data_IF_054353244845
#
_entry.id   IF_054353244845
#
_cell.length_a   1.000
_cell.length_b   1.000
_cell.length_c   1.000
_cell.angle_alpha   90.00
_cell.angle_beta   90.00
_cell.angle_gamma   90.00
#
_symmetry.space_group_name_H-M   'P 1'
#
loop_
_entity.id
_entity.type
_entity.pdbx_description
1 polymer ?
#
# COMPACT_ATOMS: atom_id res chain seq x y z
N UNK A 1 13.12 26.40 -4.41
CA UNK A 1 12.24 27.07 -5.31
C UNK A 1 12.22 27.03 -6.68
N UNK A 2 12.10 25.50 -7.25
CA UNK A 2 12.58 25.29 -8.98
C UNK A 2 10.99 25.05 -9.48
N UNK A 3 10.89 26.64 -10.35
CA UNK A 3 9.62 26.36 -11.09
C UNK A 3 9.79 24.78 -12.15
N UNK A 4 8.96 24.20 -12.47
CA UNK A 4 8.93 23.15 -12.91
C UNK A 4 7.42 23.97 -14.02
N UNK A 5 8.66 24.86 -14.89
CA UNK A 5 7.91 25.36 -16.21
C UNK A 5 6.80 24.19 -17.20
N UNK A 6 5.79 24.30 -16.91
CA UNK A 6 4.58 23.11 -18.46
C UNK A 6 5.21 23.83 -19.32
N UNK A 7 6.24 23.30 -20.20
CA UNK A 7 6.31 23.11 -21.78
C UNK A 7 4.74 22.48 -22.64
N UNK A 8 4.25 23.78 -22.76
CA UNK A 8 3.54 23.59 -23.66
C UNK A 8 3.78 23.42 -25.19
N UNK A 9 3.78 22.01 -25.68
CA UNK A 9 4.54 21.29 -26.73
C UNK A 9 2.74 21.55 -27.89
N UNK A 10 2.88 22.71 -28.79
CA UNK A 10 1.81 22.97 -29.76
C UNK A 10 2.01 21.89 -30.52
N UNK A 11 1.42 20.87 -30.07
CA UNK A 11 1.11 19.48 -31.84
C UNK A 11 0.66 20.68 -32.61
N UNK A 12 1.67 20.73 -33.82
CA UNK A 12 0.90 21.20 -34.99
C UNK A 12 0.08 19.68 -35.57
N UNK A 13 -1.01 20.36 -36.28
CA UNK A 13 -1.81 19.26 -36.47
C UNK A 13 -1.83 19.66 -38.29
N UNK A 14 -1.30 18.58 -38.81
CA UNK A 14 -0.85 18.05 -40.29
C UNK A 14 -1.97 17.68 -40.93
N UNK A 15 -2.76 17.81 -41.27
CA UNK A 15 -4.45 17.39 -42.23
C UNK A 15 -4.05 16.69 -43.22
N UNK A 16 -3.58 15.27 -43.14
CA UNK A 16 -3.27 14.67 -44.66
C UNK A 16 -5.07 14.27 -45.08
N UNK A 17 -5.70 15.09 -46.34
CA UNK A 17 -6.31 14.82 -47.03
C UNK A 17 -6.49 13.67 -48.28
N UNK A 18 -6.67 12.42 -47.84
CA UNK A 18 -6.42 11.38 -48.87
C UNK A 18 -8.19 10.80 -49.40
N UNK A 19 -8.22 11.94 -50.44
CA UNK A 19 -9.57 11.32 -51.30
C UNK A 19 -9.25 10.27 -52.46
N UNK A 20 -10.57 9.55 -51.84
CA UNK A 20 -10.61 8.08 -52.67
C UNK A 20 -11.81 7.96 -53.06
N UNK A 21 -12.37 8.41 -54.22
CA UNK A 21 -13.32 7.93 -55.30
C UNK A 21 -13.33 6.68 -56.04
N UNK A 22 -14.43 6.07 -55.35
CA UNK A 22 -14.38 4.85 -56.24
C UNK A 22 -16.05 4.79 -56.58
N UNK A 23 -16.66 5.50 -57.64
CA UNK A 23 -18.06 4.95 -58.65
C UNK A 23 -18.11 3.49 -58.72
N UNK A 24 -19.57 2.98 -58.32
CA UNK A 24 -20.05 1.44 -59.37
C UNK A 24 -21.38 1.11 -59.49
N UNK A 25 -22.19 1.46 -60.17
CA UNK A 25 -23.61 1.19 -60.04
C UNK A 25 -23.89 -0.39 -60.03
N UNK A 26 -25.15 -0.32 -59.43
CA UNK A 26 -25.41 -1.54 -59.83
C UNK A 26 -26.81 -1.63 -58.93
N UNK A 27 -28.03 -1.52 -59.86
CA UNK A 27 -29.78 -1.66 -59.59
C UNK A 27 -29.88 -2.57 -59.52
N UNK A 28 -31.04 -3.27 -59.38
CA UNK A 28 -31.99 -5.09 -59.27
C UNK A 28 -32.89 -4.66 -58.20
N UNK A 29 -34.26 -4.53 -58.31
CA UNK A 29 -35.87 -4.36 -58.17
C UNK A 29 -35.62 -5.93 -57.63
N UNK A 30 -37.23 -5.81 -56.95
CA UNK A 30 -38.47 -5.99 -56.52
C UNK A 30 -38.92 -6.75 -55.99
N UNK A 31 -39.89 -6.18 -55.35
CA UNK A 31 -41.00 -6.93 -55.14
C UNK A 31 -41.25 -8.18 -53.57
N UNK A 32 -42.17 -8.61 -52.75
CA UNK A 32 -43.25 -8.27 -51.94
C UNK A 32 -44.02 -9.43 -51.54
N UNK A 33 -44.81 -8.59 -51.26
CA UNK A 33 -45.84 -9.96 -50.51
C UNK A 33 -45.72 -10.11 -48.68
N UNK A 34 -46.83 -9.18 -48.15
CA UNK A 34 -47.66 -9.33 -47.24
C UNK A 34 -48.42 -10.89 -46.59
N UNK A 35 -48.92 -10.22 -45.60
CA UNK A 35 -50.10 -11.53 -44.62
C UNK A 35 -49.72 -11.06 -43.11
N UNK A 36 -50.85 -10.65 -42.70
CA UNK A 36 -51.62 -10.49 -41.12
C UNK A 36 -51.68 -11.94 -40.64
N UNK A 37 -51.35 -12.10 -39.69
CA UNK A 37 -52.35 -11.76 -38.20
C UNK A 37 -52.44 -12.17 -37.18
N UNK A 38 -53.32 -11.70 -36.35
CA UNK A 38 -53.80 -11.96 -35.24
C UNK A 38 -53.96 -12.95 -34.03
N UNK A 39 -53.40 -13.31 -33.11
CA UNK A 39 -53.93 -14.34 -31.81
C UNK A 39 -53.87 -14.23 -30.82
N UNK A 40 -54.37 -13.07 -29.98
CA UNK A 40 -54.61 -13.29 -28.89
C UNK A 40 -55.37 -14.71 -27.82
N UNK A 41 -54.99 -15.13 -27.06
CA UNK A 41 -56.01 -15.87 -25.97
C UNK A 41 -54.78 -15.56 -24.82
N UNK A 42 -55.80 -15.22 -23.86
CA UNK A 42 -56.20 -15.07 -22.21
C UNK A 42 -56.75 -16.38 -22.20
N UNK A 43 -56.24 -17.11 -21.31
CA UNK A 43 -56.85 -18.11 -19.97
C UNK A 43 -56.26 -17.95 -18.57
N UNK A 44 -56.99 -17.43 -17.38
CA UNK A 44 -56.48 -17.46 -16.22
C UNK A 44 -56.88 -18.64 -15.68
N UNK A 45 -56.02 -19.01 -14.24
CA UNK A 45 -56.65 -19.42 -12.74
C UNK A 45 -55.85 -20.43 -12.52
N UNK A 46 -55.28 -19.65 -10.88
CA UNK A 46 -56.19 -19.79 -9.79
C UNK A 46 -55.57 -20.72 -9.33
N UNK A 47 -55.02 -20.93 -7.56
CA UNK A 47 -54.95 -21.53 -6.56
C UNK A 47 -54.31 -21.38 -5.71
N UNK A 48 -54.96 -20.58 -4.88
CA UNK A 48 -54.31 -20.52 -2.91
C UNK A 48 -54.40 -21.73 -2.11
N UNK A 49 -53.51 -21.99 -1.58
CA UNK A 49 -53.93 -22.84 -0.13
C UNK A 49 -52.44 -22.32 0.65
N UNK A 50 -52.43 -21.48 1.53
CA UNK A 50 -52.57 -21.97 3.20
C UNK A 50 -51.22 -21.97 3.65
N UNK A 51 -50.94 -21.35 4.83
CA UNK A 51 -49.73 -21.34 6.04
C UNK A 51 -49.87 -22.96 6.35
N UNK A 52 -48.61 -22.90 7.03
CA UNK A 52 -48.72 -23.79 8.64
C UNK A 52 -47.25 -23.72 9.04
N UNK A 53 -47.12 -23.04 9.60
CA UNK A 53 -46.09 -22.60 11.15
C UNK A 53 -46.39 -23.93 12.09
N UNK A 54 -45.53 -24.73 12.38
CA UNK A 54 -45.16 -24.56 14.06
C UNK A 54 -43.79 -24.58 14.93
N UNK A 55 -44.28 -23.77 15.93
CA UNK A 55 -43.32 -23.25 17.18
C UNK A 55 -42.57 -24.64 17.65
N UNK A 56 -41.55 -24.24 17.96
CA UNK A 56 -40.78 -24.79 19.14
C UNK A 56 -39.65 -25.78 19.24
N UNK A 57 -38.93 -25.34 19.82
CA UNK A 57 -38.04 -25.85 20.99
C UNK A 57 -36.96 -26.05 20.66
N UNK A 58 -36.04 -24.84 21.79
CA UNK A 58 -34.51 -25.41 21.79
C UNK A 58 -33.46 -26.17 21.69
N UNK A 59 -32.11 -26.23 21.64
CA UNK A 59 -30.97 -26.83 21.74
C UNK A 59 -29.77 -26.25 22.04
N UNK A 60 -29.32 -25.97 22.72
CA UNK A 60 -28.24 -25.45 22.80
C UNK A 60 -27.29 -26.59 22.39
N UNK A 61 -25.93 -26.35 21.77
CA UNK A 61 -24.82 -27.05 21.44
C UNK A 61 -23.66 -26.18 21.56
N UNK A 62 -23.28 -27.01 22.02
CA UNK A 62 -21.99 -26.61 23.47
C UNK A 62 -20.61 -26.96 22.22
N UNK A 63 -19.84 -25.47 22.37
CA UNK A 63 -18.84 -26.11 22.04
C UNK A 63 -18.23 -27.31 22.04
N UNK A 64 -17.07 -28.20 21.37
CA UNK A 64 -16.86 -29.03 20.91
C UNK A 64 -15.16 -28.46 21.04
N UNK A 65 -13.98 -28.69 21.82
CA UNK A 65 -12.95 -28.62 21.92
C UNK A 65 -12.03 -29.78 21.13
N UNK A 66 -10.60 -29.36 20.36
CA UNK A 66 -10.09 -30.33 20.00
C UNK A 66 -8.82 -30.61 21.16
N UNK A 67 -8.96 -32.41 20.81
CA UNK A 67 -7.71 -33.10 21.80
C UNK A 67 -6.29 -32.10 21.99
N UNK A 68 -5.91 -32.01 22.95
CA UNK A 68 -4.22 -31.74 23.23
C UNK A 68 -3.89 -33.46 23.35
N UNK A 69 -2.96 -33.38 22.50
CA UNK A 69 -1.97 -34.93 22.68
C UNK A 69 -0.84 -34.92 23.59
N UNK A 70 -0.88 -35.27 24.60
CA UNK A 70 -0.31 -35.25 25.83
C UNK A 70 1.35 -35.59 25.61
N UNK A 71 2.47 -34.45 26.34
CA UNK A 71 3.96 -35.04 26.08
C UNK A 71 3.67 -36.14 27.72
N UNK A 72 4.76 -37.13 27.57
CA UNK A 72 5.48 -37.55 28.52
C UNK A 72 6.45 -37.07 29.47
N UNK A 73 6.25 -36.97 30.38
CA UNK A 73 7.35 -36.82 31.88
C UNK A 73 8.11 -37.59 32.23
N UNK A 74 9.15 -37.55 31.96
CA UNK A 74 10.13 -38.72 32.73
C UNK A 74 10.85 -37.61 33.51
N UNK A 75 11.39 -38.16 34.81
CA UNK A 75 12.07 -37.36 35.70
C UNK A 75 13.35 -38.54 36.24
N UNK A 76 13.94 -37.31 36.02
CA UNK A 76 15.73 -37.77 36.32
C UNK A 76 16.17 -36.76 36.93
N UNK A 77 16.48 -37.24 38.17
CA UNK A 77 17.83 -36.04 39.26
C UNK A 77 18.60 -35.11 39.14
N UNK A 78 18.93 -34.07 39.69
CA UNK A 78 20.01 -33.56 39.83
C UNK A 78 20.99 -33.76 39.75
N UNK A 79 22.25 -32.92 39.37
CA UNK A 79 23.69 -32.85 39.41
C UNK A 79 23.96 -31.22 39.80
N UNK A 80 24.55 -30.75 40.90
CA UNK A 80 24.86 -29.71 40.77
C UNK A 80 26.47 -29.37 40.62
N UNK A 81 26.06 -28.26 39.80
CA UNK A 81 27.55 -27.56 39.14
C UNK A 81 27.46 -26.42 39.25
N UNK A 82 27.93 -25.66 39.84
CA UNK A 82 28.71 -24.47 40.50
C UNK A 82 29.44 -23.81 39.19
N UNK A 83 29.30 -23.45 38.30
CA UNK A 83 29.97 -22.25 37.56
C UNK A 83 30.27 -20.64 37.94
N UNK A 84 30.97 -19.90 37.80
CA UNK A 84 31.09 -18.66 38.47
C UNK A 84 30.23 -18.06 37.22
N UNK A 85 29.52 -17.23 37.61
CA UNK A 85 28.55 -16.09 36.67
C UNK A 85 29.95 -14.56 36.59
N UNK A 86 30.39 -14.43 35.36
CA UNK A 86 31.40 -13.35 35.35
C UNK A 86 29.78 -12.37 34.64
N UNK A 87 29.84 -11.59 35.70
CA UNK A 87 28.44 -9.85 35.19
C UNK A 87 29.68 -9.51 34.19
N UNK A 88 28.49 -9.64 32.83
CA UNK A 88 29.24 -8.30 32.06
C UNK A 88 28.23 -6.95 32.06
N UNK A 89 28.95 -5.91 32.39
CA UNK A 89 28.27 -4.82 32.54
C UNK A 89 27.50 -4.86 31.11
N UNK A 90 26.27 -4.68 31.03
CA UNK A 90 25.11 -4.23 29.83
C UNK A 90 25.58 -2.53 29.85
N UNK A 91 26.53 -2.53 28.63
CA UNK A 91 26.86 -0.64 28.43
C UNK A 91 25.21 -0.71 27.40
N UNK A 92 24.37 0.26 28.44
CA UNK A 92 23.48 1.09 27.73
C UNK A 92 23.83 1.80 26.32
N UNK A 93 22.96 0.93 25.11
CA UNK A 93 22.78 1.57 24.06
C UNK A 93 22.45 3.10 24.38
N UNK A 94 23.33 4.23 23.76
CA UNK A 94 23.24 5.37 23.52
C UNK A 94 22.76 5.40 22.32
N UNK A 95 21.35 6.42 22.73
CA UNK A 95 21.03 7.02 21.48
C UNK A 95 22.20 7.66 20.42
N UNK A 96 22.65 7.18 19.38
CA UNK A 96 23.12 8.10 18.00
C UNK A 96 22.48 8.92 17.14
N UNK A 97 21.75 10.27 18.48
CA UNK A 97 21.68 11.40 17.37
C UNK A 97 22.91 11.79 16.90
N UNK A 98 22.94 10.91 15.54
CA UNK A 98 24.17 11.83 14.84
C UNK A 98 23.87 13.28 14.53
N UNK A 99 24.46 13.83 15.05
CA UNK A 99 25.06 15.26 14.51
C UNK A 99 25.46 15.43 13.32
N UNK A 100 24.68 16.30 12.21
CA UNK A 100 24.89 16.40 11.03
C UNK A 100 26.53 17.08 11.27
N UNK A 101 27.55 16.17 11.11
CA UNK A 101 29.09 17.10 11.22
C UNK A 101 29.12 18.01 9.50
N UNK A 102 28.73 19.64 10.00
CA UNK A 102 28.68 20.09 8.70
C UNK A 102 30.62 19.98 8.49
N UNK A 103 30.23 19.67 7.05
CA UNK A 103 31.96 19.45 6.18
C UNK A 103 31.48 21.33 5.96
N UNK A 104 32.18 21.70 5.67
CA UNK A 104 32.02 23.22 5.09
C UNK A 104 32.50 22.65 3.41
N UNK A 105 31.65 22.09 2.47
CA UNK A 105 32.79 21.95 1.17
C UNK A 105 32.42 23.21 0.47
N UNK A 106 33.63 23.38 0.29
CA UNK A 106 33.91 24.87 -0.51
C UNK A 106 33.53 23.92 -2.32
N UNK A 107 32.35 24.15 -2.44
CA UNK A 107 32.51 23.20 -4.42
C UNK A 107 31.22 23.44 -4.71
N UNK A 108 31.14 24.65 -5.66
CA UNK A 108 29.96 24.61 -6.42
C UNK A 108 29.30 23.63 -7.53
N UNK A 109 29.54 22.11 -6.88
CA UNK A 109 28.51 21.48 -7.91
C UNK A 109 27.17 21.00 -7.50
N UNK A 110 26.44 21.25 -8.67
CA UNK A 110 25.34 20.38 -8.00
C UNK A 110 25.00 19.31 -6.85
N UNK A 111 24.56 19.57 -6.20
CA UNK A 111 24.41 18.30 -5.50
C UNK A 111 23.72 16.84 -5.89
N UNK A 112 24.79 15.92 -5.99
CA UNK A 112 24.55 14.91 -6.84
C UNK A 112 23.42 13.62 -6.29
N UNK A 113 22.32 13.98 -6.00
CA UNK A 113 21.51 13.56 -4.66
C UNK A 113 20.15 13.79 -5.32
N UNK A 114 19.31 12.71 -4.51
CA UNK A 114 17.34 12.48 -5.10
C UNK A 114 17.24 12.26 -3.82
N UNK A 115 15.97 12.68 -3.71
CA UNK A 115 15.23 12.50 -2.81
C UNK A 115 14.10 11.28 -3.19
N UNK A 116 13.57 10.21 -2.00
CA UNK A 116 12.71 9.21 -1.92
C UNK A 116 11.83 9.16 -1.05
N UNK A 117 10.69 9.66 -1.49
CA UNK A 117 9.47 9.11 -0.11
C UNK A 117 8.51 7.86 0.02
N UNK A 118 8.03 7.29 0.87
CA UNK A 118 7.04 6.41 0.77
C UNK A 118 6.31 6.73 1.99
N UNK A 119 4.90 6.48 1.68
CA UNK A 119 3.54 6.37 2.74
C UNK A 119 3.28 4.60 2.71
N UNK A 120 2.66 4.49 4.12
CA UNK A 120 2.31 2.84 3.97
C UNK A 120 0.57 3.27 3.95
N UNK A 121 -0.01 2.19 4.24
CA UNK A 121 -1.20 1.71 3.67
C UNK A 121 -2.19 2.74 4.00
N UNK A 122 -2.59 2.86 2.36
CA UNK A 122 -4.18 3.04 2.30
C UNK A 122 -5.17 2.15 1.90
N UNK A 123 -5.82 1.99 3.21
CA UNK A 123 -6.95 1.36 3.20
C UNK A 123 -8.42 1.99 3.26
N UNK A 124 -9.11 1.68 2.10
CA UNK A 124 -9.92 2.05 1.85
C UNK A 124 -11.41 1.33 2.65
N UNK A 125 -11.89 1.73 4.03
CA UNK A 125 -12.57 1.08 4.44
C UNK A 125 -14.11 1.77 3.98
N UNK A 126 -15.11 1.33 4.28
CA UNK A 126 -16.82 1.67 3.82
C UNK A 126 -16.78 3.30 4.31
N UNK A 127 -16.41 3.93 5.34
CA UNK A 127 -16.64 4.74 5.76
C UNK A 127 -15.73 5.99 5.08
N UNK A 128 -14.56 5.41 5.03
CA UNK A 128 -13.48 6.36 4.43
C UNK A 128 -13.57 6.67 2.44
N UNK A 129 -14.64 5.38 2.02
CA UNK A 129 -15.11 5.55 0.99
C UNK A 129 -16.43 6.62 0.98
N UNK A 130 -17.08 6.53 1.51
CA UNK A 130 -18.40 7.15 1.68
C UNK A 130 -17.89 8.41 1.69
N UNK A 131 -17.09 8.87 2.84
CA UNK A 131 -16.50 10.19 3.07
C UNK A 131 -16.20 10.86 2.04
N UNK A 132 -15.41 9.60 0.84
CA UNK A 132 -15.25 10.60 -0.63
C UNK A 132 -16.31 10.94 -1.56
N UNK A 133 -17.53 10.42 -1.13
CA UNK A 133 -18.60 10.43 -1.89
C UNK A 133 -19.22 11.70 -2.17
N UNK A 134 -19.29 12.14 -4.08
CA UNK A 134 -20.00 13.77 -3.85
C UNK A 134 -21.50 13.54 -4.19
N UNK A 135 -21.95 14.30 -4.08
CA UNK A 135 -23.75 14.88 -4.38
C UNK A 135 -23.99 13.75 -5.81
N UNK A 136 -23.36 13.84 -6.52
CA UNK A 136 -23.67 13.24 -8.12
C UNK A 136 -23.24 11.80 -8.09
N UNK A 137 -22.97 11.26 -6.56
CA UNK A 137 -22.30 9.83 -6.67
C UNK A 137 -20.98 9.41 -7.16
N UNK A 138 -20.74 10.69 -7.53
CA UNK A 138 -18.98 10.04 -8.04
C UNK A 138 -18.20 10.14 -6.69
N UNK A 139 -16.74 9.73 -6.95
CA UNK A 139 -16.07 9.99 -5.69
C UNK A 139 -14.86 11.25 -5.73
N UNK A 140 -14.51 11.76 -4.56
CA UNK A 140 -13.19 12.68 -4.80
C UNK A 140 -12.41 12.29 -3.47
N UNK A 141 -11.28 12.11 -3.53
CA UNK A 141 -9.76 11.82 -2.38
C UNK A 141 -8.92 12.37 -2.61
N UNK A 142 -9.15 13.61 -3.24
CA UNK A 142 -8.03 14.39 -2.77
C UNK A 142 -7.87 15.39 -1.42
N UNK A 143 -8.63 15.79 -0.61
CA UNK A 143 -8.44 16.01 0.69
C UNK A 143 -7.96 14.97 1.19
N UNK A 144 -7.95 14.07 1.54
CA UNK A 144 -6.55 12.99 1.91
C UNK A 144 -5.44 13.18 2.09
N UNK A 145 -5.09 13.89 0.53
CA UNK A 145 -3.35 14.24 0.99
C UNK A 145 -2.99 15.99 0.67
N UNK A 146 -4.32 16.66 1.04
CA UNK A 146 -4.23 18.10 0.85
C UNK A 146 -2.97 18.49 1.91
N UNK A 147 -2.66 18.62 3.24
CA UNK A 147 -1.52 18.73 3.65
C UNK A 147 -0.20 18.22 3.60
N UNK A 148 -0.25 17.19 2.69
CA UNK A 148 1.48 16.69 2.54
C UNK A 148 1.59 16.72 1.21
N UNK A 149 0.71 17.13 0.51
CA UNK A 149 0.72 17.49 -1.24
C UNK A 149 1.91 17.93 -1.73
N UNK A 150 2.43 19.27 -0.86
CA UNK A 150 3.30 19.84 -1.35
C UNK A 150 4.83 19.40 -1.19
N UNK A 151 4.89 18.67 0.06
CA UNK A 151 5.81 17.65 0.27
C UNK A 151 6.35 16.52 -0.40
N UNK A 152 5.16 15.39 -0.86
CA UNK A 152 4.96 14.32 -1.73
C UNK A 152 5.82 14.85 -3.07
N UNK A 153 5.10 16.46 -3.55
CA UNK A 153 5.56 16.43 -5.15
C UNK A 153 6.71 17.13 -4.96
N UNK A 154 7.13 17.38 -3.75
CA UNK A 154 9.06 18.10 -3.81
C UNK A 154 9.58 17.16 -3.77
N UNK A 155 9.94 15.60 -3.98
CA UNK A 155 10.15 14.51 -3.50
C UNK A 155 10.52 14.42 -5.29
N UNK A 156 11.93 13.56 -5.80
CA UNK A 156 12.09 13.00 -7.14
C UNK A 156 11.43 11.75 -7.58
N UNK A 157 11.25 10.81 -6.01
CA UNK A 157 10.40 9.71 -6.51
C UNK A 157 9.41 9.78 -5.17
N UNK A 158 8.32 9.47 -5.59
CA UNK A 158 6.94 9.42 -4.47
C UNK A 158 6.71 7.79 -4.67
N UNK A 159 6.70 7.07 -3.51
CA UNK A 159 5.94 5.68 -3.63
C UNK A 159 4.86 5.75 -2.44
N UNK A 160 3.76 4.84 -2.78
CA UNK A 160 2.74 4.56 -2.15
C UNK A 160 2.36 3.18 -1.92
N UNK A 161 1.78 2.87 -0.83
CA UNK A 161 1.47 1.26 -0.61
C UNK A 161 0.22 1.70 -0.74
N UNK A 162 -0.41 1.18 -1.85
CA UNK A 162 -1.87 1.18 -2.10
C UNK A 162 -2.58 -0.48 -1.82
N UNK A 163 -2.88 -0.88 -1.14
CA UNK A 163 -3.17 -1.97 -0.27
C UNK A 163 -4.37 -2.40 -0.72
N UNK A 164 -5.47 -1.65 -0.76
CA UNK A 164 -6.44 -2.33 -1.59
C UNK A 164 -7.10 -1.86 -3.04
N UNK A 165 -7.29 -3.34 -3.84
CA UNK A 165 -7.48 -3.44 -5.37
C UNK A 165 -8.01 -2.22 -5.78
N UNK A 166 -7.58 -1.32 -7.04
CA UNK A 166 -8.41 -0.27 -7.60
C UNK A 166 -9.22 -1.38 -9.11
N UNK A 167 -10.10 -1.58 -8.61
CA UNK A 167 -10.75 -2.60 -9.61
C UNK A 167 -12.12 -1.81 -10.00
N UNK A 168 -12.22 -0.87 -9.74
CA UNK A 168 -13.07 -0.16 -10.65
C UNK A 168 -14.40 0.03 -9.82
N UNK A 169 -15.40 0.96 -9.85
CA UNK A 169 -16.55 1.05 -8.98
C UNK A 169 -18.01 -0.02 -9.60
N UNK A 170 -17.62 -0.59 -11.08
CA UNK A 170 -18.26 -1.68 -11.80
C UNK A 170 -18.35 -2.87 -11.13
N UNK A 171 -17.55 -3.13 -10.04
CA UNK A 171 -17.01 -4.11 -9.47
C UNK A 171 -17.77 -4.42 -8.19
N UNK A 172 -18.05 -2.70 -7.69
CA UNK A 172 -18.94 -2.81 -6.16
C UNK A 172 -17.57 -2.24 -5.18
N UNK A 173 -17.66 -0.75 -5.43
CA UNK A 173 -16.81 -0.40 -4.10
C UNK A 173 -17.26 -0.66 -2.46
N UNK A 174 -16.30 -1.61 -2.07
CA UNK A 174 -16.45 -2.27 -0.82
C UNK A 174 -15.31 -1.83 0.19
N UNK A 175 -15.49 -2.33 1.65
CA UNK A 175 -14.27 -2.32 2.58
C UNK A 175 -14.29 -4.02 3.07
N UNK A 176 -13.51 -4.14 4.45
CA UNK A 176 -13.38 -5.55 4.56
C UNK A 176 -14.90 -6.29 4.58
N UNK A 177 -14.65 -7.83 4.41
CA UNK A 177 -13.16 -8.28 4.43
C UNK A 177 -12.48 -8.28 2.82
N UNK A 178 -13.65 -7.72 1.74
CA UNK A 178 -13.18 -7.84 0.39
C UNK A 178 -13.25 -6.41 -0.44
N UNK A 179 -12.63 -6.04 -0.65
CA UNK A 179 -12.20 -4.69 -0.37
C UNK A 179 -11.98 -4.41 -2.10
N UNK A 180 -12.35 -3.44 -2.52
CA UNK A 180 -12.24 -2.24 -3.71
C UNK A 180 -12.78 -1.20 -3.71
N UNK A 181 -11.82 -0.24 -4.30
CA UNK A 181 -11.36 1.06 -4.59
C UNK A 181 -12.21 1.22 -6.43
N UNK A 182 -12.83 2.32 -6.27
CA UNK A 182 -12.78 3.27 -7.43
C UNK A 182 -11.84 3.80 -7.81
N UNK A 183 -11.97 3.98 -9.03
CA UNK A 183 -10.72 4.41 -9.92
C UNK A 183 -10.43 6.27 -9.93
N UNK A 184 -11.15 7.00 -9.11
CA UNK A 184 -10.33 7.99 -8.42
C UNK A 184 -10.16 8.11 -7.44
N UNK A 185 -9.90 6.66 -6.69
CA UNK A 185 -8.74 6.84 -5.47
C UNK A 185 -7.47 6.69 -6.62
N UNK A 186 -7.07 6.03 -7.71
CA UNK A 186 -6.07 6.47 -8.16
C UNK A 186 -5.61 8.03 -8.77
N UNK A 187 -6.76 8.51 -9.25
CA UNK A 187 -6.68 9.77 -10.11
C UNK A 187 -6.08 10.75 -8.51
N UNK A 188 -6.47 10.60 -7.13
CA UNK A 188 -6.41 11.54 -6.02
C UNK A 188 -4.87 11.15 -5.66
N UNK A 189 -4.11 9.49 -5.90
CA UNK A 189 -2.86 9.44 -5.67
C UNK A 189 -2.04 10.26 -6.60
N UNK A 190 -2.41 10.15 -8.14
CA UNK A 190 -1.56 10.82 -9.15
C UNK A 190 -1.35 12.25 -8.76
N UNK A 191 -3.07 13.60 -8.45
CA UNK A 191 -2.86 14.29 -8.51
C UNK A 191 -1.65 14.67 -7.38
N UNK A 192 -1.96 13.70 -5.94
CA UNK A 192 -1.15 14.10 -4.65
C UNK A 192 0.45 13.91 -5.01
N UNK A 193 1.06 13.39 -6.43
CA UNK A 193 2.18 13.44 -6.90
C UNK A 193 3.10 12.13 -6.59
N UNK A 194 2.16 10.72 -6.51
CA UNK A 194 2.92 9.86 -6.82
C UNK A 194 3.39 9.61 -7.85
N UNK A 195 4.62 8.92 -8.02
CA UNK A 195 5.56 8.22 -8.79
C UNK A 195 5.14 6.28 -9.35
N UNK A 196 4.96 5.72 -7.97
CA UNK A 196 5.15 4.59 -7.87
C UNK A 196 4.06 3.86 -6.98
N UNK A 197 3.15 3.05 -7.40
CA UNK A 197 2.15 2.08 -6.39
C UNK A 197 2.54 1.18 -6.34
N UNK A 198 2.41 0.27 -5.06
CA UNK A 198 2.92 -0.72 -4.39
C UNK A 198 1.94 -1.28 -4.59
N UNK A 199 1.30 -2.86 -5.60
CA UNK A 199 -0.08 -3.31 -5.44
C UNK A 199 0.05 -4.68 -4.87
N UNK A 200 0.85 -5.00 -4.75
CA UNK A 200 1.81 -6.37 -4.44
C UNK A 200 1.38 -6.76 -3.12
N UNK A 201 0.29 -6.89 -2.58
CA UNK A 201 -0.53 -6.99 -1.50
C UNK A 201 -1.53 -8.18 -1.08
N UNK A 202 -1.97 -8.48 0.46
CA UNK A 202 -2.75 -9.36 0.84
C UNK A 202 -4.02 -8.95 0.21
N UNK A 203 -4.38 -7.85 0.00
CA UNK A 203 -5.76 -7.68 -0.61
C UNK A 203 -5.81 -7.77 -1.81
N UNK A 204 -4.69 -7.82 -3.19
CA UNK A 204 -4.92 -7.37 -4.36
C UNK A 204 -5.77 -8.97 -5.23
N UNK A 205 -6.08 -9.22 -4.77
CA UNK A 205 -7.05 -10.61 -5.42
C UNK A 205 -8.49 -10.57 -4.72
N UNK A 206 -8.85 -9.49 -3.80
CA UNK A 206 -9.83 -8.79 -3.27
C UNK A 206 -11.34 -8.80 -4.38
N UNK A 207 -11.32 -8.83 -5.29
CA UNK A 207 -12.20 -9.04 -6.55
C UNK A 207 -11.04 -9.40 -7.60
N UNK A 208 -10.35 -11.00 -7.11
CA UNK A 208 -10.00 -11.92 -8.30
C UNK A 208 -9.30 -11.49 -9.17
N UNK A 209 -9.17 -12.81 -10.52
CA UNK A 209 -8.61 -12.09 -11.50
C UNK A 209 -9.30 -10.95 -12.47
N UNK A 210 -10.21 -10.50 -12.10
CA UNK A 210 -10.89 -9.17 -12.84
C UNK A 210 -10.51 -8.31 -11.99
N UNK A 211 -10.30 -7.87 -10.65
CA UNK A 211 -9.83 -7.13 -10.11
C UNK A 211 -8.58 -6.21 -10.33
N UNK A 212 -7.50 -7.26 -10.49
CA UNK A 212 -6.18 -7.16 -11.30
C UNK A 212 -6.53 -6.77 -12.49
N UNK A 213 -6.74 -7.65 -13.38
CA UNK A 213 -7.09 -7.00 -14.75
C UNK A 213 -7.53 -5.54 -15.38
N UNK A 214 -8.47 -5.21 -14.15
CA UNK A 214 -9.62 -3.67 -14.48
C UNK A 214 -8.20 -2.80 -13.79
N UNK A 215 -7.35 -3.01 -12.37
CA UNK A 215 -6.56 -2.37 -11.99
C UNK A 215 -5.17 -1.80 -12.54
N UNK A 216 -4.82 -3.41 -14.30
CA UNK A 216 -4.06 -2.85 -14.55
C UNK A 216 -4.18 -1.98 -15.32
N UNK A 217 -5.26 -2.39 -16.07
CA UNK A 217 -5.86 -1.47 -17.08
C UNK A 217 -6.15 -0.07 -16.87
N UNK A 218 -6.38 0.33 -15.98
CA UNK A 218 -6.68 1.31 -15.62
C UNK A 218 -5.85 2.26 -15.46
N UNK A 219 -4.76 1.85 -14.66
CA UNK A 219 -3.20 2.42 -14.69
C UNK A 219 -2.44 2.80 -16.72
N UNK A 220 -2.60 1.59 -17.04
CA UNK A 220 -1.96 1.51 -18.05
C UNK A 220 -2.91 2.30 -19.29
N UNK A 221 -4.05 2.81 -19.08
CA UNK A 221 -4.88 3.35 -20.19
C UNK A 221 -5.03 5.02 -19.79
N UNK A 222 -5.18 5.25 -18.37
CA UNK A 222 -5.37 6.56 -17.90
C UNK A 222 -4.10 7.03 -17.34
N UNK A 223 -3.45 6.59 -16.55
CA UNK A 223 -2.09 7.04 -16.39
C UNK A 223 -0.94 5.84 -16.27
N UNK A 224 -0.65 6.63 -17.48
CA UNK A 224 0.79 5.44 -18.18
C UNK A 224 1.93 5.87 -17.75
N UNK A 225 2.26 6.89 -17.07
CA UNK A 225 3.40 7.40 -16.17
C UNK A 225 3.40 6.76 -14.83
N UNK A 226 2.61 6.53 -14.07
CA UNK A 226 2.66 5.82 -13.12
C UNK A 226 3.44 4.29 -13.17
N UNK A 227 4.17 3.73 -12.47
CA UNK A 227 4.78 2.69 -12.00
C UNK A 227 3.97 1.85 -11.06
N UNK A 228 2.88 0.79 -11.30
CA UNK A 228 2.47 -0.18 -10.97
C UNK A 228 3.07 -1.67 -10.61
N UNK A 229 3.32 -1.55 -9.03
CA UNK A 229 4.45 -2.99 -8.66
C UNK A 229 3.48 -4.21 -7.88
N UNK A 230 4.01 -5.29 -8.17
CA UNK A 230 3.72 -6.03 -7.43
C UNK A 230 2.58 -7.16 -7.82
N UNK A 231 1.68 -6.67 -8.83
CA UNK A 231 1.00 -7.49 -9.87
C UNK A 231 0.78 -7.14 -11.48
N UNK A 232 0.29 -8.54 -11.94
CA UNK A 232 0.77 -8.48 -13.25
C UNK A 232 -0.60 -9.24 -14.24
N UNK A 233 -0.45 -8.69 -15.62
CA UNK A 233 -1.43 -9.21 -16.37
C UNK A 233 -0.66 -10.25 -17.55
N UNK A 234 0.87 -10.46 -17.39
CA UNK A 234 1.66 -11.18 -18.08
C UNK A 234 3.00 -11.67 -17.14
N UNK A 235 3.40 -13.45 -18.01
CA UNK A 235 4.27 -13.76 -17.40
C UNK A 235 5.93 -12.92 -17.71
N UNK A 236 5.67 -12.29 -18.49
CA UNK A 236 6.77 -11.05 -19.29
C UNK A 236 7.02 -9.76 -18.75
N UNK A 237 5.85 -9.61 -17.93
CA UNK A 237 5.82 -8.55 -17.15
C UNK A 237 6.22 -8.70 -15.86
N UNK A 238 5.72 -10.02 -15.06
CA UNK A 238 6.17 -10.43 -13.63
C UNK A 238 7.73 -10.55 -13.58
N UNK A 239 8.44 -11.26 -15.34
CA UNK A 239 9.43 -11.84 -14.90
C UNK A 239 10.94 -10.69 -15.00
N UNK A 240 9.98 -9.04 -15.07
CA UNK A 240 11.30 -8.08 -15.54
C UNK A 240 11.45 -6.85 -14.21
N UNK A 241 12.83 -6.51 -13.59
CA UNK A 241 12.74 -5.63 -12.75
C UNK A 241 12.73 -4.36 -12.78
N UNK A 242 11.79 -3.84 -12.60
CA UNK A 242 11.24 -2.35 -12.63
C UNK A 242 12.31 -1.35 -12.09
N UNK A 243 13.13 -0.73 -13.22
CA UNK A 243 13.96 0.39 -12.98
C UNK A 243 13.74 1.90 -13.12
N UNK A 244 13.45 2.54 -12.28
CA UNK A 244 13.17 3.94 -12.47
C UNK A 244 14.76 4.83 -12.80
N UNK A 245 14.54 5.53 -13.94
CA UNK A 245 15.73 6.88 -13.96
C UNK A 245 15.10 8.09 -13.46
N UNK A 246 16.12 8.70 -12.59
CA UNK A 246 15.71 9.90 -12.57
C UNK A 246 16.87 10.57 -12.32
N UNK A 247 17.08 12.03 -12.46
CA UNK A 247 18.47 12.59 -12.78
C UNK A 247 20.02 12.14 -12.30
N UNK A 248 19.86 10.87 -13.55
CA UNK A 248 21.25 10.40 -13.54
C UNK A 248 21.20 8.99 -12.45
N UNK A 249 20.45 8.38 -11.65
CA UNK A 249 20.69 7.82 -10.45
C UNK A 249 19.55 6.58 -11.39
N UNK A 250 20.18 5.57 -11.12
CA UNK A 250 19.10 3.69 -11.57
C UNK A 250 18.53 3.62 -10.42
N UNK A 251 17.87 3.22 -10.05
CA UNK A 251 16.55 2.97 -9.04
C UNK A 251 16.05 1.61 -9.33
N UNK A 252 16.18 0.59 -9.06
CA UNK A 252 15.44 -0.83 -9.05
C UNK A 252 13.99 -0.16 -7.55
N UNK A 253 13.27 -0.47 -7.86
CA UNK A 253 12.16 -1.03 -6.96
C UNK A 253 10.98 -2.12 -7.23
N UNK A 254 11.49 -2.65 -5.98
CA UNK A 254 10.51 -4.09 -5.79
C UNK A 254 9.65 -4.32 -5.14
N UNK A 255 8.22 -4.55 -5.40
CA UNK A 255 7.53 -5.09 -4.23
C UNK A 255 6.82 -6.28 -4.32
N UNK A 256 6.49 -6.75 -2.95
CA UNK A 256 6.35 -8.25 -2.61
C UNK A 256 5.07 -8.39 -1.52
N UNK A 257 4.08 -9.36 -0.89
CA UNK A 257 3.71 -9.69 -0.38
C UNK A 257 3.58 -11.07 0.19
N UNK A 258 3.65 -10.96 1.50
CA UNK A 258 3.35 -12.52 2.34
C UNK A 258 2.30 -13.49 1.88
N UNK A 259 1.34 -12.93 0.84
CA UNK A 259 -0.15 -14.08 0.66
C UNK A 259 -1.02 -13.16 0.36
N UNK A 260 -1.90 -13.33 -0.33
CA UNK A 260 -3.33 -13.53 -0.33
C UNK A 260 -4.73 -13.58 0.26
N UNK A 261 -4.57 -13.56 1.38
CA UNK A 261 -5.50 -14.01 2.34
C UNK A 261 -6.18 -15.11 1.93
N UNK A 262 -5.66 -16.10 2.01
CA UNK A 262 -5.84 -17.24 1.48
C UNK A 262 -6.73 -17.36 0.24
N UNK A 263 -6.47 -16.75 -0.75
CA UNK A 263 -7.06 -16.61 -2.20
C UNK A 263 -6.04 -16.77 -2.93
N UNK A 264 -6.67 -18.15 -3.89
CA UNK A 264 -5.34 -18.76 -4.88
C UNK A 264 -5.14 -17.40 -5.66
N UNK A 265 -4.09 -17.73 -6.49
CA UNK A 265 -3.93 -17.14 -7.79
C UNK A 265 -4.34 -17.65 -8.95
N UNK A 266 -5.14 -16.54 -9.56
CA UNK A 266 -6.31 -17.06 -10.76
C UNK A 266 -5.30 -18.07 -11.73
N UNK A 267 -6.45 -19.22 -12.34
CA UNK A 267 -5.93 -20.29 -13.06
C UNK A 267 -5.13 -19.63 -14.39
N UNK A 268 -4.33 -20.17 -14.94
CA UNK A 268 -3.57 -19.53 -16.07
C UNK A 268 -2.99 -18.47 -15.64
N UNK A 269 -2.73 -17.82 -14.79
CA UNK A 269 -1.86 -16.62 -14.45
C UNK A 269 -1.18 -16.71 -12.82
N UNK A 270 0.01 -18.12 -12.46
CA UNK A 270 0.68 -17.43 -11.54
C UNK A 270 1.12 -16.68 -11.00
N UNK A 271 1.59 -15.53 -11.71
CA UNK A 271 2.70 -14.73 -11.80
C UNK A 271 1.97 -13.22 -11.32
N UNK A 272 0.22 -13.70 -11.13
CA UNK A 272 -0.87 -12.50 -11.04
C UNK A 272 -0.01 -11.19 -9.60
N UNK A 273 0.40 -11.98 -8.55
CA UNK A 273 0.62 -11.10 -7.31
C UNK A 273 2.20 -11.93 -7.14
N UNK A 274 3.09 -10.72 -7.07
CA UNK A 274 4.56 -10.92 -6.28
C UNK A 274 4.19 -11.10 -5.24
N UNK A 275 4.63 -12.78 -4.51
CA UNK A 275 4.93 -12.98 -3.31
C UNK A 275 6.09 -13.40 -2.58
N UNK A 276 6.65 -13.36 -1.79
CA UNK A 276 7.65 -13.75 -0.80
C UNK A 276 8.32 -14.73 -1.13
N UNK A 277 8.82 -15.05 -2.06
CA UNK A 277 9.54 -16.64 -2.23
C UNK A 277 10.50 -16.23 -2.85
N UNK A 278 11.88 -16.69 -1.77
CA UNK A 278 13.41 -16.29 -2.02
C UNK A 278 13.98 -16.96 -2.81
N UNK A 279 13.50 -17.81 -4.05
CA UNK A 279 14.31 -17.95 -4.85
C UNK A 279 13.98 -17.04 -6.31
N UNK A 280 12.50 -16.26 -6.30
CA UNK A 280 12.53 -15.44 -7.29
C UNK A 280 13.20 -13.94 -6.48
N UNK A 281 12.63 -13.77 -5.32
CA UNK A 281 13.31 -12.60 -4.92
C UNK A 281 14.89 -12.59 -4.88
N UNK A 282 15.67 -13.42 -4.75
CA UNK A 282 16.95 -13.42 -5.04
C UNK A 282 17.90 -13.51 -6.60
N UNK A 283 16.59 -14.02 -7.45
CA UNK A 283 16.71 -14.04 -8.84
C UNK A 283 16.72 -12.19 -9.48
N UNK A 284 15.30 -11.62 -8.82
CA UNK A 284 15.27 -10.11 -9.19
C UNK A 284 16.46 -9.32 -8.52
N UNK A 285 16.65 -9.54 -6.82
CA UNK A 285 17.64 -8.80 -6.55
C UNK A 285 18.97 -8.59 -6.98
N UNK A 286 19.61 -10.03 -7.83
CA UNK A 286 20.61 -10.30 -8.48
C UNK A 286 20.28 -9.13 -9.68
N UNK A 287 19.75 -9.08 -10.45
CA UNK A 287 18.93 -8.51 -12.08
C UNK A 287 18.61 -7.06 -11.14
N UNK A 288 18.29 -6.73 -10.22
CA UNK A 288 18.50 -5.13 -9.71
C UNK A 288 19.85 -4.87 -9.54
N UNK A 289 20.69 -5.57 -8.65
CA UNK A 289 22.10 -4.47 -8.87
C UNK A 289 22.84 -5.09 -9.70
N UNK A 290 22.88 -5.76 -11.03
CA UNK A 290 23.34 -5.64 -12.14
C UNK A 290 22.84 -4.34 -12.97
N UNK A 291 21.59 -3.95 -12.86
CA UNK A 291 21.26 -2.87 -13.46
C UNK A 291 20.73 -1.69 -12.89
N UNK A 292 20.66 -1.60 -11.96
CA UNK A 292 20.40 -0.16 -11.00
C UNK A 292 21.46 0.02 -10.35
N UNK A 293 21.90 1.30 -9.80
CA UNK A 293 22.50 1.94 -8.86
C UNK A 293 22.18 2.00 -7.38
N UNK A 294 21.14 1.93 -7.04
CA UNK A 294 20.23 1.90 -5.48
C UNK A 294 19.28 0.51 -5.82
N UNK A 295 18.94 -0.33 -4.77
CA UNK A 295 17.65 -1.23 -4.63
C UNK A 295 17.07 -0.99 -3.83
N UNK A 296 15.48 -0.51 -4.40
CA UNK A 296 14.68 -0.44 -3.04
C UNK A 296 13.84 -1.72 -2.93
N UNK A 297 13.62 -2.38 -1.76
CA UNK A 297 12.37 -3.85 -1.82
C UNK A 297 11.31 -2.73 -0.81
N UNK A 298 9.89 -2.89 -1.41
CA UNK A 298 9.11 -2.80 -0.66
C UNK A 298 7.81 -3.93 -0.26
N UNK A 299 8.46 -4.84 1.04
CA UNK A 299 7.69 -6.17 1.30
C UNK A 299 6.25 -5.21 2.09
N UNK A 300 4.95 -6.07 1.80
CA UNK A 300 3.55 -6.58 2.49
C UNK A 300 3.38 -7.18 3.30
N UNK A 301 4.23 -7.40 4.12
CA UNK A 301 4.74 -8.65 5.57
C UNK A 301 4.47 -7.90 6.74
N UNK A 302 4.96 -9.01 8.02
CA UNK A 302 4.21 -8.95 9.38
C UNK A 302 3.65 -9.78 9.92
N UNK A 303 2.96 -8.42 11.00
CA UNK A 303 1.66 -9.23 11.79
C UNK A 303 1.00 -8.34 12.56
N UNK A 304 -0.47 -8.21 11.81
CA UNK A 304 -1.20 -6.69 12.28
C UNK A 304 -1.09 -6.26 13.69
N UNK A 305 -1.09 -5.20 13.77
CA UNK A 305 -1.18 -4.66 15.24
C UNK A 305 -0.23 -4.46 15.77
N UNK A 306 1.29 -5.05 15.53
CA UNK A 306 2.04 -5.32 16.52
C UNK A 306 3.25 -3.94 16.59
N UNK A 307 3.43 -3.80 17.62
CA UNK A 307 4.63 -2.28 17.27
C UNK A 307 6.25 -2.96 17.59
N UNK A 308 6.58 -3.70 17.36
CA UNK A 308 7.46 -4.75 17.56
C UNK A 308 7.52 -5.63 16.27
N UNK A 309 8.75 -5.64 15.40
CA UNK A 309 8.87 -7.10 14.23
C UNK A 309 9.25 -8.10 14.77
N UNK A 310 8.29 -8.72 13.78
CA UNK A 310 8.57 -10.11 13.95
C UNK A 310 9.91 -10.67 13.17
N UNK A 311 9.99 -12.25 13.74
CA UNK A 311 11.28 -12.99 13.78
C UNK A 311 11.35 -13.39 11.95
N UNK A 312 10.18 -13.56 11.75
CA UNK A 312 9.87 -13.73 10.19
C UNK A 312 10.90 -12.41 9.75
N UNK A 313 10.25 -11.11 9.56
CA UNK A 313 10.52 -9.31 9.26
C UNK A 313 11.79 -9.76 9.30
N UNK A 314 12.58 -9.70 10.15
CA UNK A 314 14.10 -10.03 10.73
C UNK A 314 15.23 -10.93 9.68
N UNK A 315 14.16 -12.47 9.62
CA UNK A 315 14.88 -12.91 8.59
C UNK A 315 14.49 -12.55 7.33
N UNK A 316 13.77 -11.99 7.02
CA UNK A 316 13.63 -11.63 5.30
C UNK A 316 14.10 -9.96 5.28
N UNK A 317 14.50 -9.33 6.65
CA UNK A 317 15.22 -7.96 5.81
C UNK A 317 16.76 -8.48 6.32
N UNK A 318 17.54 -9.30 7.01
CA UNK A 318 19.01 -10.23 6.63
C UNK A 318 18.74 -10.72 5.27
N UNK A 319 17.88 -11.28 4.69
CA UNK A 319 17.79 -11.95 3.52
C UNK A 319 17.93 -10.91 1.96
N UNK A 320 17.31 -9.90 2.38
CA UNK A 320 17.19 -8.64 1.80
C UNK A 320 18.66 -8.03 1.38
N UNK A 321 19.30 -7.91 2.91
CA UNK A 321 20.29 -7.13 2.72
C UNK A 321 21.50 -8.48 2.30
N UNK A 322 21.57 -9.49 2.99
CA UNK A 322 22.52 -10.81 1.90
C UNK A 322 22.63 -10.64 0.66
N UNK A 323 21.47 -10.28 -0.12
CA UNK A 323 21.66 -10.35 -1.14
C UNK A 323 21.08 -8.62 -2.39
N UNK A 324 22.05 -7.65 -1.51
CA UNK A 324 22.05 -6.60 -1.82
C UNK A 324 20.93 -5.55 -2.20
N UNK A 325 20.05 -5.25 -1.45
CA UNK A 325 19.36 -4.46 -1.17
C UNK A 325 19.53 -3.41 0.00
N UNK A 326 19.47 -1.90 -0.64
CA UNK A 326 19.89 -1.21 0.26
C UNK A 326 18.96 -0.24 1.18
N UNK A 327 17.62 -0.04 0.73
CA UNK A 327 16.64 0.08 1.48
C UNK A 327 15.32 -0.86 1.53
N UNK A 328 14.91 -1.13 2.47
CA UNK A 328 13.60 -1.98 2.52
C UNK A 328 12.56 -1.04 3.60
N UNK A 329 11.12 -0.68 2.35
CA UNK A 329 9.98 -0.36 3.43
C UNK A 329 9.20 -0.95 3.72
N UNK A 330 8.68 -1.22 4.46
CA UNK A 330 7.53 -2.66 5.24
C UNK A 330 6.51 -1.95 4.92
N UNK A 331 5.25 -2.64 4.59
CA UNK A 331 4.25 -2.32 5.11
C UNK A 331 3.05 -3.45 5.57
N UNK A 332 1.99 -3.10 6.08
CA UNK A 332 0.96 -4.81 6.59
C UNK A 332 0.70 -4.32 7.76
N UNK A 333 1.21 -4.27 8.86
CA UNK A 333 0.62 -4.01 10.12
C UNK A 333 0.37 -3.38 10.68
N UNK A 334 -0.33 -2.32 9.66
CA UNK A 334 -1.20 -1.29 10.44
C UNK A 334 -0.98 -0.42 10.97
N UNK A 335 0.03 -0.31 12.15
CA UNK A 335 0.91 0.36 13.15
C UNK A 335 2.26 0.28 12.31
N UNK A 336 3.31 1.54 12.75
CA UNK A 336 4.37 1.77 12.75
C UNK A 336 5.41 0.98 14.02
N UNK A 337 6.13 0.43 13.16
CA UNK A 337 7.18 -0.51 13.57
C UNK A 337 8.92 -0.01 13.49
N UNK A 338 9.78 -0.44 14.37
CA UNK A 338 11.10 0.27 14.38
C UNK A 338 11.60 0.29 12.80
N UNK A 339 12.86 1.26 12.66
CA UNK A 339 13.73 1.29 11.51
C UNK A 339 15.05 1.24 12.45
N UNK A 340 15.78 0.68 11.65
CA UNK A 340 16.91 -0.18 11.74
C UNK A 340 17.92 -0.65 11.26
N UNK A 341 19.50 -0.19 10.80
CA UNK A 341 20.19 -0.73 9.96
C UNK A 341 20.78 -2.44 10.02
N UNK A 342 19.89 -2.89 8.64
CA UNK A 342 20.50 -4.18 9.05
C UNK A 342 21.84 -4.57 7.79
N UNK A 343 23.02 -5.15 8.64
CA UNK A 343 24.31 -4.62 7.79
C UNK A 343 24.28 -3.31 7.34
N UNK A 344 24.72 -3.06 5.76
CA UNK A 344 24.53 -1.85 4.89
C UNK A 344 23.04 -1.09 4.75
N UNK A 345 21.79 -2.67 5.08
CA UNK A 345 20.57 -1.81 4.30
C UNK A 345 19.94 -1.18 5.30
N UNK A 346 18.91 -0.01 5.50
CA UNK A 346 18.19 0.78 5.94
C UNK A 346 16.88 -0.28 5.74
N UNK A 347 16.64 -0.39 6.71
CA UNK A 347 14.96 -1.43 6.78
C UNK A 347 13.98 -0.98 8.13
N UNK A 348 12.87 0.18 7.41
CA UNK A 348 11.72 0.26 7.98
C UNK A 348 10.79 -0.51 7.85
N UNK A 349 10.44 -1.45 9.15
CA UNK A 349 9.26 -2.49 8.96
C UNK A 349 8.43 -2.42 9.40
N UNK A 350 8.09 -1.47 9.30
CA UNK A 350 6.41 -0.64 9.03
C UNK A 350 6.21 0.79 9.03
N UNK A 351 5.37 1.23 7.54
CA UNK A 351 5.10 2.76 7.88
C UNK A 351 3.49 2.83 8.39
N UNK A 352 3.23 1.69 8.62
CA UNK A 352 1.69 1.68 9.42
C UNK A 352 0.58 1.98 8.37
N UNK A 353 -0.38 2.46 8.57
CA UNK A 353 -1.32 2.96 7.80
C UNK A 353 -1.47 4.67 7.56
N UNK A 354 -1.30 5.11 6.48
CA UNK A 354 -1.41 5.96 5.81
C UNK A 354 -2.84 6.81 5.98
N UNK A 355 -3.56 6.04 5.46
CA UNK A 355 -5.37 5.70 5.27
C UNK A 355 -6.02 4.41 5.93
N UNK A 356 -6.65 4.93 6.79
CA UNK A 356 -7.47 4.16 7.56
C UNK A 356 -8.66 4.57 8.30
N UNK A 357 -9.47 3.16 8.79
CA UNK A 357 -10.45 3.46 9.47
C UNK A 357 -10.88 1.91 10.21
N UNK A 358 -11.33 1.59 11.22
CA UNK A 358 -11.60 0.44 11.87
C UNK A 358 -12.46 0.77 12.85
N UNK A 359 -13.20 0.04 12.87
CA UNK A 359 -14.57 -0.41 13.51
C UNK A 359 -14.27 -1.32 15.53
N UNK A 360 -12.67 -1.63 15.03
CA UNK A 360 -12.61 -1.98 16.39
C UNK A 360 -12.61 -0.81 17.71
N UNK A 361 -12.84 -1.46 18.74
CA UNK A 361 -12.69 -1.12 19.86
C UNK A 361 -12.21 -1.20 21.07
N UNK A 362 -11.58 -0.73 21.71
CA UNK A 362 -10.42 -0.92 22.99
C UNK A 362 -9.11 -0.66 23.37
N UNK A 363 -8.16 -0.84 23.95
CA UNK A 363 -7.02 -0.43 24.31
C UNK A 363 -5.79 -0.32 22.60
N UNK A 364 -4.99 0.04 22.07
CA UNK A 364 -4.08 0.08 21.03
C UNK A 364 -4.81 0.05 19.41
N UNK A 365 -6.64 0.66 19.49
CA UNK A 365 -7.31 1.10 18.42
C UNK A 365 -6.49 2.03 18.08
N UNK A 366 -6.21 3.10 18.56
CA UNK A 366 -6.17 4.89 18.36
C UNK A 366 -4.17 4.72 17.90
N UNK A 367 -3.76 3.30 17.86
CA UNK A 367 -2.20 3.08 17.04
C UNK A 367 -2.37 3.32 15.49
N UNK A 368 -3.37 2.26 14.97
CA UNK A 368 -3.78 2.23 13.97
C UNK A 368 -4.03 3.77 13.53
N UNK A 369 -4.36 4.80 13.38
CA UNK A 369 -4.28 6.22 13.14
C UNK A 369 -3.26 6.83 12.66
N UNK A 370 -1.88 5.95 13.36
CA UNK A 370 -0.63 6.99 13.53
C UNK A 370 0.11 6.09 12.08
N UNK A 371 0.82 6.52 11.45
CA UNK A 371 1.47 5.81 10.67
C UNK A 371 2.39 7.12 10.19
N UNK A 372 3.23 6.62 8.76
CA UNK A 372 5.17 6.93 8.64
C UNK A 372 4.99 7.46 7.41
N UNK A 373 5.92 8.77 7.11
CA UNK A 373 6.25 8.53 5.99
C UNK A 373 8.07 8.44 5.92
N UNK A 374 8.49 7.49 5.33
CA UNK A 374 10.15 7.41 5.04
C UNK A 374 10.50 8.67 4.13
N UNK A 375 11.55 9.11 4.27
CA UNK A 375 12.33 10.10 3.52
C UNK A 375 13.69 9.74 3.28
N UNK A 376 14.30 9.60 2.38
CA UNK A 376 15.45 9.02 2.10
C UNK A 376 15.93 9.80 1.07
N UNK A 377 16.91 10.57 1.32
CA UNK A 377 17.76 10.79 0.33
C UNK A 377 19.27 10.46 0.21
N UNK A 378 19.31 10.09 -1.32
CA UNK A 378 20.67 9.07 -1.33
C UNK A 378 21.25 9.91 -2.88
N UNK A 379 22.88 9.74 -2.55
CA UNK A 379 23.81 10.89 -3.02
C UNK A 379 24.80 9.64 -3.35
N UNK A 380 24.94 10.36 -4.87
CA UNK A 380 26.62 9.58 -5.37
C UNK A 380 28.17 10.49 -4.93
N UNK A 381 28.84 9.70 -4.81
CA UNK A 381 30.14 10.24 -3.85
C UNK A 381 31.24 10.20 -5.04
N UNK A 382 32.17 10.52 -4.82
CA UNK A 382 32.91 10.71 -5.89
C UNK A 382 33.58 9.77 -6.54
N UNK A 383 33.70 8.40 -6.14
CA UNK A 383 33.91 7.81 -6.93
C UNK A 383 32.80 6.45 -7.37
N UNK A 384 32.03 7.31 -7.85
CA UNK A 384 30.38 6.90 -8.59
C UNK A 384 29.87 6.26 -7.79
N UNK A 385 29.82 5.82 -6.26
CA UNK A 385 28.86 4.96 -5.80
C UNK A 385 28.06 5.28 -4.82
N UNK A 386 26.60 5.01 -5.09
CA UNK A 386 25.61 5.51 -4.37
C UNK A 386 25.27 4.97 -2.64
N UNK A 387 24.73 5.96 -2.49
CA UNK A 387 23.89 5.74 -0.36
C UNK A 387 23.64 6.41 0.30
N UNK A 388 22.91 5.71 1.03
CA UNK A 388 22.08 6.59 1.59
C UNK A 388 22.78 8.05 2.28
N UNK A 389 22.49 9.21 2.16
CA UNK A 389 22.98 10.48 3.14
C UNK A 389 22.16 10.92 4.07
N UNK A 390 21.26 10.58 3.76
CA UNK A 390 20.08 11.25 4.81
C UNK A 390 18.54 10.35 4.51
N UNK A 391 18.32 10.60 6.08
CA UNK A 391 17.08 9.43 5.69
C UNK A 391 16.21 9.80 7.58
N UNK A 392 14.74 10.06 7.64
CA UNK A 392 13.94 10.28 8.32
C UNK A 392 12.66 8.90 8.51
N UNK A 393 12.00 9.03 9.40
CA UNK A 393 10.91 8.53 9.58
C UNK A 393 9.57 9.59 10.04
N UNK A 394 8.91 10.45 9.04
CA UNK A 394 7.77 11.45 9.73
C UNK A 394 6.76 11.18 9.74
N UNK A 395 6.29 10.89 11.72
CA UNK A 395 5.20 10.30 11.57
C UNK A 395 3.52 11.06 11.21
N UNK A 396 2.47 10.43 10.76
CA UNK A 396 1.47 10.68 10.01
C UNK A 396 0.46 10.63 11.13
N UNK A 397 -0.87 11.22 10.52
CA UNK A 397 -1.94 10.80 11.26
C UNK A 397 -2.83 11.19 10.45
N UNK A 398 -3.71 9.72 10.76
CA UNK A 398 -4.89 9.44 9.89
C UNK A 398 -5.73 10.47 10.38
N UNK A 399 -6.61 11.99 10.34
CA UNK A 399 -7.71 12.34 10.70
C UNK A 399 -8.64 11.68 9.99
N UNK A 400 -9.75 10.86 10.94
CA UNK A 400 -10.92 11.08 10.12
C UNK A 400 -12.39 11.96 11.05
N UNK A 401 -12.74 12.77 10.63
CA UNK A 401 -13.90 13.75 10.87
C UNK A 401 -14.61 13.58 11.34
N UNK A 402 -15.74 13.84 12.99
CA UNK A 402 -16.57 13.40 13.45
C UNK A 402 -17.52 13.26 12.80
N UNK A 403 -17.87 11.70 12.85
CA UNK A 403 -19.05 11.52 11.93
C UNK A 403 -19.27 11.52 10.55
N UNK A 404 -17.67 10.83 10.01
CA UNK A 404 -17.25 10.35 8.92
C UNK A 404 -17.46 11.72 7.57
N UNK A 405 -17.42 12.97 8.16
CA UNK A 405 -17.37 13.96 7.04
C UNK A 405 -16.60 14.35 5.94
N UNK A 406 -15.58 13.75 6.50
CA UNK A 406 -14.22 13.49 5.72
C UNK A 406 -13.36 12.48 5.75
N UNK A 407 -12.15 12.45 5.08
CA UNK A 407 -10.59 12.02 5.61
C UNK A 407 -9.43 12.84 5.42
N UNK A 408 -8.73 13.07 6.10
CA UNK A 408 -7.22 13.78 5.75
C UNK A 408 -6.45 13.40 6.56
N UNK A 409 -5.14 12.80 5.84
CA UNK A 409 -3.97 12.96 6.45
C UNK A 409 -2.95 14.48 7.18
N UNK A 410 -2.44 14.41 8.62
CA UNK A 410 -1.65 15.12 8.66
C UNK A 410 -0.20 15.13 9.06
N UNK A 411 0.87 15.55 8.91
CA UNK A 411 2.31 15.00 9.51
C UNK A 411 1.88 15.27 11.45
N UNK A 412 2.57 14.45 11.79
CA UNK A 412 1.90 14.82 13.27
C UNK A 412 2.74 16.27 13.98
N UNK A 413 3.76 16.50 13.47
CA UNK A 413 4.04 18.06 13.51
C UNK A 413 3.10 19.16 13.26
N UNK A 414 2.25 18.88 12.36
CA UNK A 414 1.02 20.00 12.14
C UNK A 414 -0.46 19.90 12.68
N UNK A 415 -0.06 18.25 13.18
CA UNK A 415 -1.44 17.56 14.13
C UNK A 415 -1.57 18.66 15.41
N UNK A 416 -3.02 19.06 16.07
CA UNK A 416 -3.25 19.88 17.06
C UNK A 416 -4.62 18.82 18.07
N UNK A 417 -4.18 19.39 19.27
CA UNK A 417 -5.16 19.22 20.02
C UNK A 417 -6.51 19.28 19.62
N UNK A 418 -7.06 20.19 18.74
CA UNK A 418 -8.60 20.80 18.45
C UNK A 418 -8.52 19.21 17.28
N UNK A 419 -7.94 19.38 16.50
CA UNK A 419 -7.92 17.92 15.61
C UNK A 419 -8.26 16.70 16.04
N UNK A 420 -7.27 16.53 16.75
CA UNK A 420 -7.14 15.02 17.71
C UNK A 420 -8.39 14.64 18.96
N UNK A 421 -8.93 16.16 19.05
CA UNK A 421 -10.32 16.01 20.12
C UNK A 421 -11.57 15.63 18.80
N UNK A 422 -11.24 15.92 17.79
CA UNK A 422 -12.45 15.76 17.19
C UNK A 422 -12.34 14.88 15.93
N UNK A 423 -11.01 13.64 15.81
CA UNK A 423 -11.31 12.52 15.26
C UNK A 423 -12.57 11.59 15.70
N UNK A 424 -13.19 10.83 14.54
CA UNK A 424 -14.25 10.08 15.12
C UNK A 424 -13.32 9.01 15.62
N UNK A 425 -11.90 8.24 16.04
CA UNK A 425 -11.52 7.26 16.70
C UNK A 425 -11.74 7.40 17.96
N UNK A 426 -11.91 8.62 18.78
CA UNK A 426 -11.84 8.85 19.84
C UNK A 426 -13.09 8.46 20.88
N UNK A 427 -14.16 8.22 19.84
CA UNK A 427 -15.15 7.53 20.49
C UNK A 427 -15.33 5.59 20.69
N UNK A 428 -13.42 5.04 19.76
CA UNK A 428 -13.52 4.07 19.98
C UNK A 428 -12.28 3.33 20.70
N UNK A 429 -11.97 4.66 20.59
CA UNK A 429 -10.67 4.61 21.92
C UNK A 429 -10.46 6.46 22.61
N UNK A 430 -10.74 6.32 24.19
CA UNK A 430 -10.87 7.20 24.55
C UNK A 430 -9.46 7.77 25.17
N UNK A 431 -8.34 7.15 25.06
CA UNK A 431 -7.10 7.59 25.08
C UNK A 431 -6.18 8.50 23.77
N UNK A 432 -7.13 8.41 22.79
CA UNK A 432 -6.47 8.56 21.63
C UNK A 432 -6.65 10.50 21.86
N UNK A 433 -5.19 11.36 21.62
CA UNK A 433 -5.00 12.52 21.73
C UNK A 433 -3.57 12.75 21.35
N UNK A 434 -3.41 14.23 21.17
CA UNK A 434 -2.32 14.28 20.64
C UNK A 434 -0.68 13.97 20.99
N UNK A 435 -0.89 14.29 22.52
CA UNK A 435 -0.17 12.97 23.27
C UNK A 435 0.50 11.84 22.46
N UNK A 436 -1.18 11.30 23.57
CA UNK A 436 -0.48 9.92 22.46
C UNK A 436 -0.29 9.49 21.25
N UNK A 437 -0.59 9.94 20.23
CA UNK A 437 0.89 9.85 19.33
C UNK A 437 1.58 10.33 19.29
N UNK A 438 2.36 11.04 19.62
CA UNK A 438 3.98 11.68 20.00
C UNK A 438 4.37 10.73 20.73
N UNK A 439 3.62 9.93 22.09
CA UNK A 439 4.28 8.94 22.98
C UNK A 439 4.45 7.57 21.72
N UNK A 440 3.42 7.58 21.18
CA UNK A 440 3.63 6.58 19.91
C UNK A 440 4.72 6.43 19.20
N UNK A 441 4.55 7.77 18.76
CA UNK A 441 6.07 7.76 17.66
C UNK A 441 7.32 7.38 18.16
N UNK A 442 8.02 8.19 19.35
CA UNK A 442 8.82 8.00 20.34
C UNK A 442 8.94 6.67 20.63
N UNK A 443 7.83 6.19 21.00
CA UNK A 443 8.48 5.04 22.02
C UNK A 443 8.82 3.97 20.42
N UNK A 444 8.39 4.45 19.36
CA UNK A 444 8.68 3.11 18.24
C UNK A 444 9.70 3.83 17.53
N UNK A 445 10.33 5.08 17.58
CA UNK A 445 11.16 5.28 16.34
C UNK A 445 12.12 6.01 17.23
N UNK A 446 12.39 6.41 18.30
CA UNK A 446 13.16 6.92 19.54
C UNK A 446 13.24 8.51 19.25
N UNK A 447 12.42 8.96 18.30
CA UNK A 447 12.75 10.52 17.94
C UNK A 447 11.48 11.37 18.72
N UNK A 448 12.09 12.07 19.73
CA UNK A 448 11.04 13.05 19.89
C UNK A 448 10.51 13.90 18.76
N UNK A 449 8.81 14.17 18.83
CA UNK A 449 8.09 15.12 18.53
C UNK A 449 7.95 16.32 18.77
N UNK A 450 8.51 17.26 18.39
CA UNK A 450 8.41 18.83 18.91
C UNK A 450 7.24 19.34 18.99
#
# INVERSE_FOLDING_TARGET
MKNRGFGKKKAGLLLCLSLLLFTGCGEGQAAGGTGLDSGSAQAEAGGTVQESTPAGAGGMVQNGSAPQEGVPTESGSAVNGSVPQESVPAEAGGSALQESASAEAGGTGADDSITLIMVGDILLHTPVAESGKTKDGEYDFSAIFAPLKEEIQSADIAIVNQEVIIGGAELGVSGYPAFNAPYELGDALVEAGFDVVCQGTNHALDKGKKGILNCISYWREEHPEIAVLGIHDSEEAASSVYIREEDGFRIAILNYTYGTNGVPLPEGMPYAVELLDKEKVAADLKEAEEKADFVVVCPHWGTEYRLEQTGEQESWAAFFAENGADLVIGTHPHVIEPVEWVEDTLVYYSLGNFVNWTSGTGEGVKNRMVGAMAQVTIARNDAGEVSIREWAAEPVVCHVESGFGGVTVYPLSEYTEELAAGNEIVKQDGEFSLESCKELAEQVFGIAVE
#
